data_IF_106514440243
#
_entry.id   IF_106514440243
#
_cell.length_a   1.000
_cell.length_b   1.000
_cell.length_c   1.000
_cell.angle_alpha   90.00
_cell.angle_beta   90.00
_cell.angle_gamma   90.00
#
_symmetry.space_group_name_H-M   'P 1'
#
loop_
_entity.id
_entity.type
_entity.pdbx_description
1 polymer ?
#
# COMPACT_ATOMS: atom_id res chain seq x y z
N UNK A 1 -17.76 -7.65 -4.89
CA UNK A 1 -16.54 -7.00 -5.14
C UNK A 1 -16.18 -6.51 -3.76
N UNK A 2 -14.74 -6.71 -3.12
CA UNK A 2 -14.33 -6.24 -2.25
C UNK A 2 -13.31 -5.36 -2.52
N UNK A 3 -12.60 -3.99 -1.68
CA UNK A 3 -11.46 -2.64 -2.34
C UNK A 3 -10.86 -2.99 -0.89
N UNK A 4 -9.83 -2.88 -0.66
CA UNK A 4 -9.17 -3.15 0.21
C UNK A 4 -8.91 -1.05 0.69
N UNK A 5 -8.61 -0.55 1.23
CA UNK A 5 -7.97 0.89 1.39
C UNK A 5 -6.98 0.54 2.75
N UNK A 6 -5.77 1.26 2.17
CA UNK A 6 -4.62 1.18 2.98
C UNK A 6 -4.50 2.60 3.13
N UNK A 7 -3.91 3.19 3.93
CA UNK A 7 -3.33 4.85 4.05
C UNK A 7 -2.12 4.32 5.33
N UNK A 8 -1.14 5.93 5.59
CA UNK A 8 -0.34 5.50 6.40
C UNK A 8 0.61 4.72 6.43
N UNK A 9 1.07 4.76 5.60
CA UNK A 9 2.31 3.81 5.01
C UNK A 9 3.50 3.54 6.05
N UNK A 10 3.96 4.76 5.60
CA UNK A 10 5.27 5.31 6.12
C UNK A 10 6.59 4.52 6.43
N UNK A 11 6.57 3.77 5.00
CA UNK A 11 7.75 3.07 4.82
C UNK A 11 7.98 1.62 5.44
N UNK A 12 6.57 1.10 6.01
CA UNK A 12 6.82 -0.05 7.28
C UNK A 12 6.51 -1.22 6.52
N UNK A 13 7.23 -2.29 5.91
CA UNK A 13 7.19 -3.26 5.33
C UNK A 13 6.63 -4.58 6.02
N UNK A 14 6.82 -4.64 6.85
CA UNK A 14 6.21 -5.87 7.81
C UNK A 14 4.98 -5.59 8.53
N UNK A 15 4.22 -4.16 8.69
CA UNK A 15 2.96 -3.79 8.35
C UNK A 15 2.17 -3.71 7.58
N UNK A 16 3.11 -3.80 6.25
CA UNK A 16 2.02 -3.68 4.85
C UNK A 16 2.35 -4.83 4.19
N UNK A 17 2.96 -6.02 4.42
CA UNK A 17 2.92 -7.39 4.33
C UNK A 17 1.69 -7.55 4.76
N UNK A 18 1.75 -7.77 6.36
CA UNK A 18 0.67 -7.93 7.46
C UNK A 18 -0.56 -7.98 6.60
N UNK A 19 -1.05 -6.16 6.35
CA UNK A 19 -2.29 -5.75 5.96
C UNK A 19 -2.91 -5.85 4.20
N UNK A 20 -1.71 -6.30 3.52
CA UNK A 20 -1.86 -6.85 2.26
C UNK A 20 -2.48 -8.27 1.92
N UNK A 21 -1.66 -8.93 3.23
CA UNK A 21 -1.70 -10.64 2.92
C UNK A 21 -3.62 -11.06 4.08
N UNK A 22 -3.85 -10.02 4.96
CA UNK A 22 -5.38 -10.22 5.31
C UNK A 22 -6.02 -9.59 4.69
N UNK A 23 -6.03 -8.29 4.11
CA UNK A 23 -6.75 -8.07 2.77
C UNK A 23 -7.30 -9.19 1.55
N UNK A 24 -6.15 -9.76 1.40
CA UNK A 24 -6.29 -10.61 0.42
C UNK A 24 -7.26 -11.78 1.05
N UNK A 25 -7.10 -12.60 2.13
CA UNK A 25 -7.86 -13.24 2.87
C UNK A 25 -9.43 -13.25 2.72
N UNK A 26 -9.30 -11.80 3.17
CA UNK A 26 -10.63 -11.10 3.36
C UNK A 26 -11.33 -11.21 1.63
N UNK A 27 -10.92 -11.65 0.70
CA UNK A 27 -11.44 -11.41 -0.33
C UNK A 27 -11.74 -10.42 -1.67
N UNK A 28 -10.08 -9.31 -0.97
CA UNK A 28 -10.20 -8.17 -1.39
C UNK A 28 -9.72 -8.14 -3.05
N UNK A 29 -10.64 -7.99 -4.01
CA UNK A 29 -10.01 -7.81 -5.62
C UNK A 29 -9.33 -6.74 -5.89
N UNK A 30 -9.69 -5.02 -5.26
CA UNK A 30 -9.06 -4.52 -5.56
C UNK A 30 -8.76 -3.24 -4.14
N UNK A 31 -7.54 -2.54 -4.85
CA UNK A 31 -7.00 -1.90 -3.72
C UNK A 31 -6.92 -0.75 -4.17
N UNK A 32 -7.01 0.06 -3.03
CA UNK A 32 -6.83 1.47 -3.16
C UNK A 32 -5.57 2.01 -2.07
N UNK A 33 -4.72 2.72 -1.72
CA UNK A 33 -3.97 3.29 -1.35
C UNK A 33 -3.77 4.96 -0.87
N UNK A 34 -4.06 5.97 -0.25
CA UNK A 34 -4.46 6.95 0.05
C UNK A 34 -3.08 7.68 0.47
N UNK A 35 -2.01 6.99 0.48
CA UNK A 35 -0.87 7.54 0.36
C UNK A 35 0.41 7.74 1.61
N UNK A 36 1.16 8.68 1.77
CA UNK A 36 2.60 8.84 2.86
C UNK A 36 2.67 7.48 3.05
N UNK A 37 3.50 7.27 1.61
CA UNK A 37 4.04 5.56 1.42
C UNK A 37 5.11 5.80 2.15
N UNK A 38 5.90 7.05 1.88
CA UNK A 38 7.30 7.24 2.51
C UNK A 38 7.53 7.86 4.03
N UNK A 39 8.66 7.66 4.54
CA UNK A 39 8.66 8.59 5.51
C UNK A 39 9.17 7.54 6.55
N UNK A 40 9.07 7.80 8.34
CA UNK A 40 9.53 7.19 9.44
C UNK A 40 10.05 5.29 9.34
N UNK A 41 9.96 4.35 8.58
CA UNK A 41 9.99 3.55 8.38
C UNK A 41 11.05 3.37 7.91
N UNK A 42 12.25 1.76 8.16
CA UNK A 42 13.26 1.83 7.10
C UNK A 42 13.71 1.37 5.87
N UNK A 43 12.09 0.79 5.06
CA UNK A 43 12.33 0.00 4.12
C UNK A 43 11.25 1.11 3.07
N UNK A 44 12.00 2.57 2.60
CA UNK A 44 10.72 3.56 1.61
C UNK A 44 10.90 2.75 -0.14
N UNK A 45 12.01 2.45 -0.70
CA UNK A 45 12.18 1.35 -1.55
C UNK A 45 11.41 0.30 -1.89
N UNK A 46 11.18 -0.40 -1.04
CA UNK A 46 10.22 -1.51 -0.84
C UNK A 46 8.75 -1.26 -1.39
N UNK A 47 8.43 -0.18 -0.58
CA UNK A 47 7.15 0.35 -0.61
C UNK A 47 6.20 0.96 -2.02
N UNK A 48 7.89 2.13 -1.78
CA UNK A 48 7.66 2.37 -3.41
C UNK A 48 7.19 1.42 -4.43
N UNK A 49 8.29 0.06 -4.81
CA UNK A 49 8.51 -0.43 -5.53
C UNK A 49 6.80 -1.34 -5.38
N UNK A 50 6.10 -1.53 -4.22
CA UNK A 50 5.07 -2.29 -4.44
C UNK A 50 3.71 -1.39 -4.94
N UNK A 51 3.91 -0.41 -4.54
CA UNK A 51 3.07 0.93 -4.98
C UNK A 51 2.86 0.79 -6.64
N UNK A 52 4.32 1.45 -7.11
CA UNK A 52 4.00 0.80 -8.47
C UNK A 52 3.84 -0.21 -9.13
N UNK A 53 4.12 -1.39 -8.81
CA UNK A 53 3.44 -2.51 -9.52
C UNK A 53 1.83 -2.55 -9.19
N UNK A 54 0.89 -1.68 -8.39
CA UNK A 54 -0.21 -2.03 -8.10
C UNK A 54 -0.90 -1.01 -8.68
N UNK A 55 -0.12 -0.21 -9.24
CA UNK A 55 -0.40 0.94 -10.52
C UNK A 55 -0.66 0.33 -11.50
N UNK A 56 0.40 -0.20 -11.90
CA UNK A 56 0.83 -1.54 -13.02
C UNK A 56 -0.72 -2.82 -13.19
N UNK A 57 -1.09 -3.05 -12.26
CA UNK A 57 -2.02 -4.02 -11.96
C UNK A 57 -3.49 -2.99 -12.17
N UNK A 58 -3.69 -1.81 -12.37
CA UNK A 58 -4.71 -1.45 -12.33
C UNK A 58 -5.80 -0.91 -11.10
N UNK A 59 -4.62 -1.09 -10.13
CA UNK A 59 -5.37 -0.54 -8.80
C UNK A 59 -4.59 1.86 -8.50
N UNK A 60 -5.72 1.63 -7.79
CA UNK A 60 -5.17 3.26 -7.00
C UNK A 60 -4.31 3.14 -6.06
N UNK A 61 -3.23 4.06 -6.56
CA UNK A 61 -2.41 4.62 -5.32
C UNK A 61 -2.48 6.25 -5.10
N UNK A 62 -2.63 6.81 -4.44
CA UNK A 62 -2.40 8.40 -4.25
C UNK A 62 -1.04 9.05 -3.21
N UNK A 63 -0.63 9.96 -3.97
CA UNK A 63 0.33 10.14 -2.92
C UNK A 63 -0.15 11.53 -1.76
N UNK A 64 0.35 11.03 -0.62
CA UNK A 64 0.11 12.17 1.06
C UNK A 64 1.63 13.03 1.20
N UNK A 65 1.10 13.57 2.05
CA UNK A 65 1.72 15.03 2.09
C UNK A 65 3.68 14.67 2.54
N UNK A 66 4.22 13.17 2.75
CA UNK A 66 4.97 13.07 2.64
C UNK A 66 6.12 11.65 1.67
N UNK A 67 5.17 11.90 0.44
CA UNK A 67 5.87 11.37 -0.45
C UNK A 67 6.40 12.42 -1.46
#
# INVERSE_FOLDING_TARGET
MKLALLSDIHSNRQALDACMAHARTQGAQRFAWLGDLVGYGADPGYVVQRAMALVEEGHCVLGGNHD
#
